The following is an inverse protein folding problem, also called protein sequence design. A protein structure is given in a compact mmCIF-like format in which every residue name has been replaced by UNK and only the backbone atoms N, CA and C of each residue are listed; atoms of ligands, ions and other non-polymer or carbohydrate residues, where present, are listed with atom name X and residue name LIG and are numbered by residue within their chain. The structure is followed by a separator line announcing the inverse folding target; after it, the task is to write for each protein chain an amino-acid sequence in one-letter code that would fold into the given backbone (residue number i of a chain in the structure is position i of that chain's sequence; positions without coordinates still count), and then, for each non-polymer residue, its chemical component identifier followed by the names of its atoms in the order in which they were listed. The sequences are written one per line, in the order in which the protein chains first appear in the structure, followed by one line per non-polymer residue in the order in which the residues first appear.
data_IF_493335572714
#
_entry.id   IF_493335572714
#
_cell.length_a   1.000
_cell.length_b   1.000
_cell.length_c   1.000
_cell.angle_alpha   90.00
_cell.angle_beta   90.00
_cell.angle_gamma   90.00
#
_symmetry.space_group_name_H-M   'P 1'
#
loop_
_entity.id
_entity.type
_entity.pdbx_description
1 polymer ?
#
# COMPACT_ATOMS: atom_id res chain seq x y z
N UNK A 1 -10.25 0.47 -25.69
CA UNK A 1 -10.16 -0.03 -24.27
C UNK A 1 -9.99 -1.55 -24.13
N UNK A 2 -9.44 -2.16 -23.84
CA UNK A 2 -9.45 -3.98 -23.78
C UNK A 2 -9.85 -3.89 -22.06
N UNK A 3 -11.36 -3.94 -22.20
CA UNK A 3 -11.77 -4.05 -21.00
C UNK A 3 -11.91 -5.47 -20.16
N UNK A 4 -11.74 -6.65 -20.94
CA UNK A 4 -11.30 -7.91 -20.47
C UNK A 4 -9.58 -7.64 -19.98
N UNK A 5 -9.11 -7.32 -20.05
CA UNK A 5 -7.26 -6.92 -19.75
C UNK A 5 -7.08 -6.12 -18.82
N UNK A 6 -7.80 -4.87 -18.60
CA UNK A 6 -8.21 -3.91 -17.49
C UNK A 6 -8.73 -4.53 -16.41
N UNK A 7 -9.68 -5.07 -16.59
CA UNK A 7 -10.57 -6.20 -15.61
C UNK A 7 -9.91 -6.83 -14.93
N UNK A 8 -9.00 -7.81 -15.42
CA UNK A 8 -8.01 -8.98 -15.06
C UNK A 8 -6.76 -8.55 -14.36
N UNK A 9 -6.12 -7.32 -15.09
CA UNK A 9 -4.91 -6.57 -13.92
C UNK A 9 -5.81 -5.86 -12.95
N UNK A 10 -6.84 -5.49 -12.74
CA UNK A 10 -7.32 -4.74 -11.43
C UNK A 10 -7.66 -6.23 -10.19
N UNK A 11 -8.36 -7.07 -10.99
CA UNK A 11 -8.70 -8.56 -10.15
C UNK A 11 -7.15 -8.96 -9.55
N UNK A 12 -6.20 -8.83 -10.29
CA UNK A 12 -5.13 -9.52 -9.86
C UNK A 12 -4.37 -8.73 -8.70
N UNK A 13 -4.35 -7.31 -8.62
CA UNK A 13 -4.20 -6.06 -7.73
C UNK A 13 -4.81 -6.69 -6.61
N UNK A 14 -6.19 -6.43 -6.68
CA UNK A 14 -6.93 -6.92 -5.68
C UNK A 14 -6.98 -8.25 -4.67
N UNK A 15 -6.71 -8.69 -5.32
CA UNK A 15 -6.88 -10.29 -4.82
C UNK A 15 -5.34 -11.00 -4.06
N UNK A 16 -4.49 -10.32 -5.07
CA UNK A 16 -3.44 -10.68 -4.45
C UNK A 16 -2.51 -9.39 -4.23
N UNK A 17 -2.04 -8.31 -4.74
CA UNK A 17 -1.52 -7.69 -4.61
C UNK A 17 -1.30 -6.66 -3.08
N UNK A 18 -2.86 -6.45 -2.78
CA UNK A 18 -3.23 -5.26 -2.43
C UNK A 18 -3.40 -6.36 -0.81
N UNK A 19 -4.09 -7.25 -0.85
CA UNK A 19 -4.41 -8.47 0.11
C UNK A 19 -2.56 -8.37 0.99
N UNK A 20 -1.51 -8.70 0.52
CA UNK A 20 -0.16 -9.05 0.63
C UNK A 20 0.46 -7.74 1.02
N UNK A 21 0.93 -6.71 0.41
CA UNK A 21 1.35 -5.45 0.77
C UNK A 21 0.21 -4.88 1.97
N UNK A 22 -1.12 -4.96 2.33
CA UNK A 22 -1.37 -4.77 3.76
C UNK A 22 -1.14 -5.70 4.88
N UNK A 23 -1.08 -6.75 5.03
CA UNK A 23 -0.48 -7.55 5.66
C UNK A 23 0.54 -7.87 6.03
N UNK A 24 1.70 -7.49 4.90
CA UNK A 24 3.18 -6.74 5.12
C UNK A 24 3.61 -5.74 6.22
N UNK A 25 2.31 -4.82 5.83
CA UNK A 25 2.74 -3.27 6.11
C UNK A 25 2.21 -3.37 7.68
N UNK A 26 1.18 -4.09 8.37
CA UNK A 26 0.21 -4.43 9.51
C UNK A 26 1.38 -5.49 10.37
N UNK A 27 1.62 -6.72 9.63
CA UNK A 27 2.62 -7.84 10.37
C UNK A 27 3.71 -6.59 11.09
N UNK A 28 4.27 -5.68 10.07
CA UNK A 28 5.67 -4.79 10.69
C UNK A 28 5.02 -4.20 11.36
N UNK A 29 4.00 -3.14 11.45
CA UNK A 29 3.67 -1.83 11.75
C UNK A 29 2.73 -2.20 13.41
N UNK A 30 2.00 -2.78 13.25
CA UNK A 30 1.38 -3.65 14.01
C UNK A 30 2.52 -4.83 15.75
N UNK A 31 3.52 -5.07 14.66
CA UNK A 31 4.41 -6.04 15.53
C UNK A 31 5.64 -4.77 16.38
N UNK A 32 6.02 -3.85 15.82
CA UNK A 32 6.91 -3.26 15.87
C UNK A 32 6.89 -2.00 17.05
N UNK A 33 5.42 -1.17 15.99
CA UNK A 33 5.02 -0.04 16.39
C UNK A 33 3.69 0.25 16.39
N UNK A 34 3.18 -0.19 17.71
CA UNK A 34 1.31 -0.38 17.54
C UNK A 34 1.18 1.05 17.83
N UNK A 35 1.69 1.84 18.66
CA UNK A 35 1.32 2.86 19.14
C UNK A 35 1.20 3.70 18.41
N UNK A 36 2.54 3.92 16.68
CA UNK A 36 2.39 4.90 15.67
C UNK A 36 1.30 4.60 14.55
N UNK A 37 0.61 3.11 14.16
CA UNK A 37 -0.38 3.08 14.10
C UNK A 37 -2.30 3.62 14.74
N UNK A 38 -2.32 3.52 15.80
CA UNK A 38 -3.56 4.05 16.95
C UNK A 38 -3.87 5.23 16.23
N UNK A 39 -3.53 6.32 15.85
CA UNK A 39 -3.41 7.69 15.51
C UNK A 39 -4.34 7.80 14.22
N UNK A 40 -4.06 6.74 13.16
CA UNK A 40 -4.65 6.64 11.93
C UNK A 40 -6.44 5.87 12.26
N UNK A 41 -6.66 5.58 13.03
CA UNK A 41 -7.46 4.64 13.56
C UNK A 41 -8.74 6.01 14.09
N UNK A 42 -8.44 6.98 14.90
CA UNK A 42 -8.53 8.21 15.41
C UNK A 42 -8.56 9.20 14.72
N UNK A 43 -8.20 9.19 13.42
CA UNK A 43 -8.09 10.94 12.80
C UNK A 43 -9.37 10.79 12.33
N UNK A 44 -9.52 12.04 12.37
CA UNK A 44 -11.26 12.91 12.26
C UNK A 44 -12.02 12.21 13.01
N UNK A 45 -11.87 11.46 14.18
CA UNK A 45 -13.23 11.14 14.90
C UNK A 45 -13.30 12.18 15.94
N UNK A 46 -14.78 12.28 16.23
CA UNK A 46 -14.46 13.38 17.90
C UNK A 46 -13.94 12.69 19.02
N UNK A 47 -13.63 13.18 20.08
CA UNK A 47 -12.50 13.50 21.19
C UNK A 47 -13.37 11.67 21.96
N UNK A 48 -14.43 12.13 22.19
CA UNK A 48 -15.02 10.86 22.89
C UNK A 48 -14.79 9.09 22.58
N UNK A 49 -14.67 8.97 20.70
CA UNK A 49 -14.41 8.15 20.02
C UNK A 49 -13.34 8.01 19.81
N UNK A 50 -12.34 8.72 20.05
CA UNK A 50 -10.70 8.90 20.12
C UNK A 50 -10.20 8.35 21.40
N UNK A 51 -11.01 8.33 22.71
CA UNK A 51 -10.46 7.86 23.86
C UNK A 51 -11.49 6.17 23.77
N UNK A 52 -12.44 5.99 23.02
CA UNK A 52 -13.11 4.86 22.90
C UNK A 52 -11.88 3.64 22.07
N UNK A 53 -11.11 3.91 21.25
CA UNK A 53 -10.41 3.73 19.97
C UNK A 53 -9.60 3.43 21.14
N UNK A 54 -8.65 4.32 21.79
CA UNK A 54 -7.51 4.09 22.61
C UNK A 54 -7.62 2.74 23.43
N UNK A 55 -8.92 3.32 24.25
CA UNK A 55 -8.93 1.94 25.54
C UNK A 55 -9.80 0.76 24.41
N UNK A 56 -10.10 0.55 23.68
CA UNK A 56 -10.10 -1.21 22.77
C UNK A 56 -9.06 -1.14 21.97
N UNK A 57 -7.75 -0.45 21.98
CA UNK A 57 -6.69 -0.81 21.24
C UNK A 57 -6.12 -1.74 21.05
N UNK A 58 -5.92 -2.83 22.43
CA UNK A 58 -4.94 -3.83 22.23
C UNK A 58 -6.10 -5.03 21.97
N UNK A 59 -7.18 -4.81 21.91
CA UNK A 59 -8.41 -6.06 21.33
C UNK A 59 -8.13 -5.38 19.72
N UNK A 60 -8.49 -4.25 19.41
CA UNK A 60 -8.36 -3.76 17.97
C UNK A 60 -6.88 -4.50 17.21
N UNK A 61 -5.85 -4.24 17.94
CA UNK A 61 -4.63 -5.16 17.80
C UNK A 61 -4.50 -6.73 17.66
N UNK A 62 -5.37 -7.65 18.55
CA UNK A 62 -5.39 -8.93 18.50
C UNK A 62 -6.28 -9.26 17.47
N UNK A 63 -7.47 -8.18 17.36
CA UNK A 63 -8.39 -8.64 15.93
C UNK A 63 -8.01 -8.61 14.85
N UNK A 64 -6.48 -7.73 14.18
CA UNK A 64 -6.03 -7.56 13.40
C UNK A 64 -5.16 -8.57 13.15
N UNK A 65 -4.48 -9.12 14.13
CA UNK A 65 -3.44 -10.21 14.11
C UNK A 65 -4.12 -11.08 13.76
N UNK A 66 -4.92 -11.94 13.76
CA UNK A 66 -5.84 -12.99 13.39
C UNK A 66 -6.17 -12.84 12.27
N UNK A 67 -7.11 -12.01 12.37
CA UNK A 67 -8.52 -11.76 11.03
C UNK A 67 -7.05 -11.45 9.76
N UNK A 68 -6.22 -10.59 9.62
CA UNK A 68 -5.26 -10.78 8.62
C UNK A 68 -3.98 -11.52 8.71
N UNK A 69 -3.85 -12.68 9.13
CA UNK A 69 -3.37 -13.43 9.32
C UNK A 69 -1.51 -12.46 9.51
N UNK A 70 -1.02 -11.47 10.55
CA UNK A 70 -0.23 -10.85 10.70
C UNK A 70 0.51 -11.63 11.82
N UNK A 71 2.36 -11.58 11.40
CA UNK A 71 3.43 -12.13 11.67
C UNK A 71 4.55 -12.18 11.55
N UNK A 72 5.57 -12.18 12.11
CA UNK A 72 6.41 -12.35 11.23
C UNK A 72 7.38 -13.12 10.44
N UNK A 73 6.29 -14.46 9.98
CA UNK A 73 6.72 -15.07 9.09
C UNK A 73 5.81 -14.50 7.87
N UNK A 74 4.73 -14.55 8.16
CA UNK A 74 3.46 -13.81 7.21
C UNK A 74 4.02 -12.84 6.98
N UNK A 75 4.92 -12.08 7.44
CA UNK A 75 4.96 -10.36 6.82
C UNK A 75 6.06 -10.83 5.87
N UNK A 76 7.10 -12.05 6.12
CA UNK A 76 8.13 -12.43 4.98
C UNK A 76 7.60 -13.09 3.59
N UNK A 77 6.26 -14.04 3.77
CA UNK A 77 5.92 -14.57 3.30
C UNK A 77 5.40 -13.61 2.22
N UNK A 78 4.26 -12.52 2.68
CA UNK A 78 3.77 -11.33 2.17
C UNK A 78 4.52 -10.38 1.15
N UNK A 79 6.12 -10.79 1.74
CA UNK A 79 7.10 -9.78 1.24
C UNK A 79 7.44 -10.03 -0.25
N UNK A 80 7.89 -11.60 -0.27
CA UNK A 80 8.23 -12.12 -1.15
C UNK A 80 6.81 -12.25 -2.32
N UNK A 81 6.00 -12.42 -1.74
CA UNK A 81 4.85 -12.28 -2.65
C UNK A 81 4.58 -10.90 -3.63
N UNK A 82 4.67 -10.00 -2.58
CA UNK A 82 4.65 -8.28 -3.51
C UNK A 82 6.03 -8.20 -3.99
N UNK A 83 6.91 -9.05 -3.65
CA UNK A 83 8.00 -8.72 -5.01
C UNK A 83 7.98 -9.49 -6.38
N UNK A 84 7.33 -10.65 -5.94
CA UNK A 84 6.78 -11.42 -7.23
C UNK A 84 5.99 -10.61 -7.93
N UNK A 85 4.61 -9.95 -7.48
CA UNK A 85 3.70 -9.04 -8.43
C UNK A 85 4.32 -7.74 -8.87
N UNK A 86 5.31 -6.99 -8.04
CA UNK A 86 6.06 -6.17 -8.63
C UNK A 86 6.66 -6.30 -10.08
N UNK A 87 7.51 -7.96 -9.97
CA UNK A 87 8.22 -8.31 -11.03
C UNK A 87 7.30 -8.32 -12.17
N UNK A 88 6.25 -8.81 -12.11
CA UNK A 88 5.09 -9.44 -12.99
C UNK A 88 4.60 -7.63 -13.58
N UNK A 89 4.38 -7.05 -12.79
CA UNK A 89 4.09 -5.43 -13.25
C UNK A 89 5.06 -5.01 -14.44
N UNK A 90 6.45 -4.63 -13.68
CA UNK A 90 7.55 -4.77 -14.46
C UNK A 90 7.75 -5.45 -15.41
N UNK A 91 7.40 -6.36 -15.94
CA UNK A 91 7.58 -7.18 -17.06
C UNK A 91 6.37 -6.54 -17.94
N UNK A 92 5.29 -6.38 -17.59
CA UNK A 92 4.26 -5.60 -18.41
C UNK A 92 4.77 -3.82 -18.56
N UNK A 93 5.76 -3.66 -17.88
CA UNK A 93 5.83 -2.32 -18.69
C UNK A 93 7.17 -2.54 -19.26
N UNK A 94 8.19 -3.42 -19.21
CA UNK A 94 9.33 -3.51 -20.11
C UNK A 94 8.97 -3.06 -21.51
N UNK A 95 8.48 -2.53 -22.08
CA UNK A 95 8.58 -2.30 -23.98
C UNK A 95 8.01 -0.82 -23.48
N UNK A 96 8.23 0.23 -22.32
CA UNK A 96 8.63 1.43 -22.30
C UNK A 96 6.89 1.66 -22.34
N UNK A 97 5.76 1.40 -22.39
CA UNK A 97 4.47 1.90 -22.43
C UNK A 97 4.34 2.75 -21.23
N UNK A 98 3.41 3.68 -21.19
CA UNK A 98 3.58 4.41 -20.25
C UNK A 98 2.20 4.15 -18.95
N UNK A 99 1.47 3.05 -19.40
CA UNK A 99 0.05 2.71 -18.45
C UNK A 99 0.33 1.31 -18.62
N UNK A 100 -0.35 0.33 -17.79
CA UNK A 100 -0.32 -0.59 -17.63
C UNK A 100 -1.24 -1.63 -18.99
N UNK A 101 -1.77 -1.09 -19.30
CA UNK A 101 -3.08 -1.41 -20.57
C UNK A 101 -2.42 -0.86 -21.78
N UNK A 102 -1.19 -0.13 -21.84
CA UNK A 102 -0.87 0.61 -23.26
C UNK A 102 -0.40 1.91 -23.20
N UNK A 103 -1.45 2.62 -23.93
CA UNK A 103 -0.92 4.23 -24.42
C UNK A 103 -1.59 4.92 -23.61
N UNK A 104 -2.92 4.14 -22.36
CA UNK A 104 -3.90 5.35 -22.26
C UNK A 104 -4.01 4.50 -20.70
N UNK A 105 -4.42 6.16 -19.84
CA UNK A 105 -4.55 5.87 -18.24
C UNK A 105 -5.85 4.99 -18.06
N UNK A 106 -5.86 3.69 -17.05
CA UNK A 106 -7.49 3.40 -16.89
C UNK A 106 -7.34 3.18 -15.54
N UNK A 107 -8.67 2.44 -15.23
CA UNK A 107 -8.85 2.03 -13.52
C UNK A 107 -8.06 0.90 -13.33
N UNK A 108 -7.25 0.21 -14.11
CA UNK A 108 -6.32 -0.95 -13.95
C UNK A 108 -4.85 0.10 -12.98
N UNK A 109 -4.18 1.52 -13.94
CA UNK A 109 -3.06 1.70 -13.18
C UNK A 109 -3.72 3.08 -12.13
N UNK A 110 -5.41 3.34 -12.09
CA UNK A 110 -5.91 3.99 -10.23
C UNK A 110 -5.68 2.73 -9.71
N UNK A 111 -6.00 1.31 -9.92
CA UNK A 111 -6.18 0.65 -9.10
C UNK A 111 -4.64 0.00 -8.61
N UNK A 112 -3.50 0.03 -9.24
CA UNK A 112 -2.11 -0.37 -8.84
C UNK A 112 -1.80 0.86 -8.17
N UNK A 113 -2.15 2.29 -8.34
CA UNK A 113 -1.63 3.34 -8.11
C UNK A 113 -1.96 3.30 -6.21
N UNK A 114 -3.55 2.88 -6.01
CA UNK A 114 -3.92 3.01 -4.60
C UNK A 114 -3.63 1.82 -3.89
N UNK A 115 -3.46 0.49 -4.68
CA UNK A 115 -3.39 -0.61 -3.47
C UNK A 115 -1.26 -0.40 -3.54
N UNK A 116 -0.49 -0.31 -4.09
CA UNK A 116 1.02 0.00 -3.94
C UNK A 116 1.25 1.39 -3.37
N UNK A 117 0.59 2.32 -3.08
CA UNK A 117 1.05 3.69 -2.44
C UNK A 117 1.71 3.41 -1.30
N UNK A 118 1.21 2.76 -0.46
CA UNK A 118 1.73 2.48 1.11
C UNK A 118 3.60 1.86 0.20
N UNK A 119 4.57 1.17 -0.50
CA UNK A 119 5.32 1.10 -1.07
C UNK A 119 5.87 2.21 -1.79
N UNK A 120 5.47 3.05 -2.04
CA UNK A 120 5.90 4.65 -2.18
C UNK A 120 6.32 5.80 -1.32
N UNK A 121 4.90 5.74 -0.62
CA UNK A 121 4.67 7.18 0.18
C UNK A 121 4.33 8.29 -0.51
N UNK A 122 3.78 8.36 -1.52
CA UNK A 122 4.05 9.95 -2.42
C UNK A 122 2.97 10.87 -0.94
N UNK A 123 4.03 11.76 -1.56
CA UNK A 123 3.58 13.33 -0.96
C UNK A 123 2.22 13.63 -1.16
N UNK A 124 1.86 13.22 -1.90
CA UNK A 124 0.19 13.72 -2.65
C UNK A 124 -1.06 13.06 -1.61
N UNK A 125 -0.04 11.62 -1.05
CA UNK A 125 -1.21 11.37 -0.56
C UNK A 125 -1.53 11.54 0.95
N UNK A 126 -2.41 12.17 1.63
CA UNK A 126 -2.66 12.94 2.96
C UNK A 126 -2.12 12.19 4.31
N UNK A 127 -2.45 10.75 4.33
CA UNK A 127 -1.70 10.00 5.13
C UNK A 127 -0.57 9.80 5.00
N UNK A 128 0.41 9.90 4.15
CA UNK A 128 1.99 8.86 4.52
C UNK A 128 2.63 10.10 5.03
N UNK A 129 2.59 11.23 4.75
CA UNK A 129 3.55 12.19 5.50
C UNK A 129 3.42 12.12 7.15
N UNK A 130 2.28 11.81 7.30
CA UNK A 130 2.40 11.23 9.15
C UNK A 130 2.65 10.30 9.66
N UNK A 131 2.83 9.16 8.90
CA UNK A 131 3.32 8.07 9.34
C UNK A 131 4.87 7.91 9.54
N UNK A 132 5.22 7.57 10.14
CA UNK A 132 6.74 6.73 10.49
C UNK A 132 6.53 5.31 10.48
N UNK A 133 7.62 4.53 9.77
CA UNK A 133 7.55 3.26 9.51
C UNK A 133 8.75 2.87 9.89
N UNK A 134 8.55 1.99 10.12
CA UNK A 134 9.86 1.04 10.87
C UNK A 134 11.17 1.16 9.77
N UNK A 135 12.46 1.20 10.18
CA UNK A 135 13.50 0.82 9.47
C UNK A 135 13.33 -0.10 8.38
N UNK A 136 12.82 -1.59 9.01
CA UNK A 136 12.73 -2.64 7.92
C UNK A 136 11.86 -2.71 6.88
N UNK A 137 10.89 -1.73 6.98
CA UNK A 137 9.84 -1.13 5.71
C UNK A 137 10.76 0.33 4.75
N UNK A 138 10.86 0.69 5.12
CA UNK A 138 11.86 1.85 4.35
C UNK A 138 13.13 1.32 4.17
N UNK A 139 13.73 0.44 4.40
CA UNK A 139 15.11 -0.34 3.76
C UNK A 139 14.45 -1.47 2.26
N UNK A 140 13.54 -1.73 2.55
CA UNK A 140 12.34 -2.67 1.50
C UNK A 140 12.23 -1.46 0.29
N UNK A 141 11.17 -0.66 0.75
CA UNK A 141 10.83 0.56 0.11
C UNK A 141 11.93 1.34 -0.73
N UNK A 142 13.16 1.67 -0.16
CA UNK A 142 14.24 2.18 -0.67
C UNK A 142 14.99 0.60 -1.84
N UNK A 143 14.39 -0.36 -1.61
CA UNK A 143 14.99 -1.02 -2.50
C UNK A 143 14.40 -1.79 -3.70
N UNK A 144 13.47 -1.16 -3.69
CA UNK A 144 12.35 -1.10 -4.88
C UNK A 144 11.86 0.38 -5.61
N UNK A 145 12.35 1.41 -5.24
CA UNK A 145 12.32 2.33 -5.73
C UNK A 145 12.96 2.81 -7.25
N UNK A 146 13.59 1.83 -7.41
CA UNK A 146 13.92 1.99 -9.07
C UNK A 146 12.72 1.27 -10.19
N UNK A 147 12.26 0.44 -9.48
CA UNK A 147 11.35 -0.88 -10.10
C UNK A 147 10.56 0.33 -11.02
N UNK A 148 10.41 0.08 -12.83
CA UNK A 148 8.93 0.56 -12.80
C UNK A 148 7.30 0.65 -12.72
N UNK A 149 6.98 0.04 -11.88
CA UNK A 149 5.56 -0.26 -11.19
C UNK A 149 5.66 1.23 -10.27
N UNK A 150 6.37 1.21 -9.48
CA UNK A 150 6.76 2.10 -8.41
C UNK A 150 6.67 3.60 -8.73
N UNK A 151 7.57 3.81 -10.13
CA UNK A 151 7.72 4.85 -10.42
C UNK A 151 6.19 5.02 -11.06
N UNK A 152 5.53 4.08 -12.01
CA UNK A 152 3.78 4.69 -12.58
C UNK A 152 3.21 4.82 -11.39
N UNK A 153 3.40 4.05 -9.96
CA UNK A 153 2.66 4.64 -9.10
C UNK A 153 3.23 6.05 -8.64
N UNK A 154 4.17 6.85 -8.39
CA UNK A 154 4.90 7.71 -7.75
C UNK A 154 4.01 8.78 -9.12
N UNK A 155 4.19 8.64 -9.81
CA UNK A 155 3.93 9.34 -11.52
C UNK A 155 2.38 9.67 -11.50
N UNK A 156 1.54 8.74 -11.43
CA UNK A 156 -0.17 8.57 -11.08
C UNK A 156 -0.35 9.69 -10.38
N UNK A 157 0.19 9.43 -8.82
CA UNK A 157 -0.17 10.62 -7.77
C UNK A 157 0.47 12.03 -8.33
N UNK A 158 1.35 12.07 -8.60
CA UNK A 158 1.87 13.64 -8.91
C UNK A 158 0.86 14.26 -10.05
N UNK A 159 0.47 13.34 -10.91
CA UNK A 159 -0.44 13.61 -12.36
C UNK A 159 -1.89 14.26 -11.42
N UNK A 160 -2.34 12.84 -10.55
CA UNK A 160 -3.71 12.96 -10.45
C UNK A 160 -4.17 13.56 -9.32
N UNK A 161 -3.23 14.16 -8.35
CA UNK A 161 -3.27 13.77 -6.88
C UNK A 161 -2.98 15.57 -6.99
N UNK A 162 -3.35 16.72 -6.59
CA UNK A 162 -2.70 17.92 -5.93
C UNK A 162 -2.39 17.43 -4.80
N UNK A 163 -0.72 17.88 -4.24
CA UNK A 163 -0.07 17.63 -2.72
C UNK A 163 -1.24 18.08 -1.39
N UNK A 164 -1.47 17.23 -0.67
CA UNK A 164 -3.05 17.89 0.39
C UNK A 164 -1.91 19.01 1.09
N UNK A 165 -3.04 20.15 1.23
CA UNK A 165 -2.19 21.34 1.97
C UNK A 165 -1.57 21.04 3.57
N UNK A 166 -0.27 21.59 3.62
CA UNK A 166 0.36 21.20 4.91
C UNK A 166 -0.49 21.54 6.09
#
# INVERSE_FOLDING_TARGET
EDKPLVRSIEKRLDDVAGVHVRRYFYSEALRLSPQSVRPIFSSGLPMWQSVVVTLAWPRIVKMMQRGLDLGTAQSAQSLATVDGELAWLDALLADGRPYLTGQRWTRADLTAAALLAPLVEPIEHPMYRKLVFPQTISETQKSWSTRPSLQLVARTYAQHRKPAKA
#
